data_IF_667599304313
#
_entry.id   IF_667599304313
#
_cell.length_a   1.000
_cell.length_b   1.000
_cell.length_c   1.000
_cell.angle_alpha   90.00
_cell.angle_beta   90.00
_cell.angle_gamma   90.00
#
_symmetry.space_group_name_H-M   'P 1'
#
loop_
_entity.id
_entity.type
_entity.pdbx_description
1 polymer ?
#
# COMPACT_ATOMS: atom_id res chain seq x y z
N UNK A 1 -15.91 13.04 10.42
CA UNK A 1 -14.30 12.28 11.14
C UNK A 1 -15.25 11.22 12.62
N UNK A 2 -15.14 9.99 11.75
CA UNK A 2 -15.48 9.10 12.62
C UNK A 2 -14.24 8.43 13.03
N UNK A 3 -13.94 8.55 14.41
CA UNK A 3 -13.31 7.84 14.93
C UNK A 3 -13.48 6.33 14.90
N UNK A 4 -12.46 5.77 14.43
CA UNK A 4 -12.56 4.01 13.98
C UNK A 4 -11.84 4.08 15.60
N UNK A 5 -13.00 3.40 16.40
CA UNK A 5 -12.74 2.23 17.58
C UNK A 5 -12.53 1.38 17.15
N UNK A 6 -11.55 1.20 17.04
CA UNK A 6 -10.98 -0.45 17.19
C UNK A 6 -9.81 -0.89 18.41
N UNK A 7 -10.41 -1.17 19.70
CA UNK A 7 -9.80 -2.02 20.45
C UNK A 7 -10.16 -3.47 20.18
N UNK A 8 -9.18 -3.82 19.16
CA UNK A 8 -8.81 -5.59 18.32
C UNK A 8 -7.56 -5.53 19.08
N UNK A 9 -7.65 -6.33 20.31
CA UNK A 9 -5.71 -7.17 20.65
C UNK A 9 -6.45 -8.21 19.53
N UNK A 10 -6.15 -8.21 18.01
CA UNK A 10 -5.42 -8.95 16.77
C UNK A 10 -4.44 -9.52 17.32
N UNK A 11 -4.23 -11.10 17.41
CA UNK A 11 -2.75 -11.60 17.03
C UNK A 11 -1.80 -10.71 15.91
N UNK A 12 -0.99 -10.21 16.18
CA UNK A 12 0.21 -9.85 15.39
C UNK A 12 0.18 -10.54 13.73
N UNK A 13 -0.09 -9.98 12.62
CA UNK A 13 0.17 -10.68 11.43
C UNK A 13 1.48 -10.93 10.90
N UNK A 14 2.06 -11.87 10.34
CA UNK A 14 3.16 -11.72 10.39
C UNK A 14 3.26 -12.48 8.75
N UNK A 15 2.19 -13.25 8.31
CA UNK A 15 2.08 -13.66 6.81
C UNK A 15 0.93 -12.91 6.24
N UNK A 16 1.11 -12.90 4.87
CA UNK A 16 0.37 -12.48 3.28
C UNK A 16 -1.00 -13.62 3.71
N UNK A 17 -1.00 -14.55 4.06
CA UNK A 17 -2.34 -15.86 4.06
C UNK A 17 -2.73 -15.15 5.60
N UNK A 18 -2.26 -14.87 6.66
CA UNK A 18 -3.24 -14.32 7.61
C UNK A 18 -3.86 -13.03 7.34
N UNK A 19 -3.65 -12.23 6.57
CA UNK A 19 -4.33 -11.16 5.95
C UNK A 19 -5.09 -11.53 5.19
N UNK A 20 -5.50 -12.53 4.30
CA UNK A 20 -7.00 -12.89 3.57
C UNK A 20 -7.46 -13.80 4.60
N UNK A 21 -6.97 -14.78 5.28
CA UNK A 21 -7.78 -15.34 6.62
C UNK A 21 -8.65 -14.04 7.27
N UNK A 22 -8.29 -13.19 7.58
CA UNK A 22 -8.58 -11.80 8.40
C UNK A 22 -9.24 -10.98 7.73
N UNK A 23 -9.11 -10.88 6.11
CA UNK A 23 -10.35 -9.81 5.12
C UNK A 23 -11.98 -11.09 4.91
N UNK A 24 -11.33 -11.91 4.86
CA UNK A 24 -12.39 -13.37 4.75
C UNK A 24 -13.63 -13.45 6.04
N UNK A 25 -13.21 -12.81 7.55
CA UNK A 25 -13.80 -13.26 8.60
C UNK A 25 -14.66 -11.69 8.58
N UNK A 26 -14.28 -10.43 7.80
CA UNK A 26 -14.97 -9.38 7.70
C UNK A 26 -16.13 -9.24 6.67
N UNK A 27 -16.64 -10.22 6.17
CA UNK A 27 -17.06 -10.61 5.16
C UNK A 27 -16.85 -9.67 3.60
N UNK A 28 -17.31 -9.65 2.19
CA UNK A 28 -17.28 -9.81 0.65
C UNK A 28 -17.05 -7.90 1.25
N UNK A 29 -16.18 -7.62 0.50
CA UNK A 29 -16.32 -6.10 0.02
C UNK A 29 -16.58 -5.76 -1.47
N UNK A 30 -17.40 -4.87 -1.54
CA UNK A 30 -18.09 -4.12 -2.73
C UNK A 30 -17.16 -3.95 -3.62
N UNK A 31 -16.13 -4.03 -4.98
CA UNK A 31 -15.15 -3.93 -5.25
C UNK A 31 -15.91 -3.38 -6.40
N UNK A 32 -15.27 -2.22 -7.14
CA UNK A 32 -15.57 -1.41 -8.79
C UNK A 32 -14.40 -1.43 -9.49
N UNK A 33 -14.52 -2.55 -10.54
CA UNK A 33 -13.30 -2.56 -11.39
C UNK A 33 -13.42 -1.30 -12.57
N UNK A 34 -12.24 -0.81 -12.75
CA UNK A 34 -12.45 0.66 -13.71
C UNK A 34 -11.69 -0.25 -15.11
N UNK A 35 -12.52 -0.50 -16.21
CA UNK A 35 -12.16 -1.19 -17.68
C UNK A 35 -11.44 -2.42 -17.49
N UNK A 36 -12.59 -3.19 -16.75
CA UNK A 36 -12.18 -4.88 -16.08
C UNK A 36 -12.59 -5.96 -17.44
N UNK A 37 -12.05 -5.86 -18.05
CA UNK A 37 -12.43 -6.67 -19.40
C UNK A 37 -11.35 -7.36 -19.92
N UNK A 38 -9.85 -7.48 -19.15
CA UNK A 38 -8.58 -8.14 -19.56
C UNK A 38 -8.47 -9.61 -18.73
N UNK A 39 -8.05 -10.39 -19.58
CA UNK A 39 -8.42 -12.07 -18.65
C UNK A 39 -7.22 -11.58 -17.30
N UNK A 40 -6.45 -10.90 -17.69
CA UNK A 40 -5.08 -11.03 -15.51
C UNK A 40 -5.92 -10.30 -14.81
N UNK A 41 -6.68 -9.46 -15.36
CA UNK A 41 -8.29 -8.60 -14.34
C UNK A 41 -9.01 -9.43 -14.34
N UNK A 42 -9.62 -10.09 -14.90
CA UNK A 42 -10.90 -10.92 -14.64
C UNK A 42 -10.39 -12.44 -13.97
N UNK A 43 -9.50 -13.16 -14.18
CA UNK A 43 -9.09 -13.88 -13.49
C UNK A 43 -8.37 -13.26 -11.74
N UNK A 44 -8.05 -12.57 -11.36
CA UNK A 44 -7.56 -12.08 -10.53
C UNK A 44 -8.80 -11.62 -9.94
N UNK A 45 -9.89 -10.97 -10.48
CA UNK A 45 -11.08 -10.98 -9.59
C UNK A 45 -11.88 -11.91 -9.26
N UNK A 46 -11.81 -12.84 -10.54
CA UNK A 46 -12.81 -14.33 -9.89
C UNK A 46 -11.91 -15.40 -9.09
N UNK A 47 -10.62 -15.31 -8.90
CA UNK A 47 -9.94 -15.45 -7.78
C UNK A 47 -10.49 -15.02 -6.26
N UNK A 48 -10.42 -13.60 -6.15
CA UNK A 48 -10.64 -13.18 -4.84
C UNK A 48 -11.95 -12.85 -4.68
N UNK A 49 -13.06 -13.37 -5.87
CA UNK A 49 -14.45 -13.41 -5.34
C UNK A 49 -14.72 -15.54 -4.91
N UNK A 50 -14.10 -16.14 -5.66
CA UNK A 50 -13.92 -17.38 -4.56
C UNK A 50 -13.44 -17.81 -3.29
N UNK A 51 -12.19 -17.11 -3.36
CA UNK A 51 -12.11 -16.68 -1.78
C UNK A 51 -12.75 -15.80 -0.93
N UNK A 52 -14.03 -15.37 -1.18
CA UNK A 52 -14.72 -15.07 -0.67
C UNK A 52 -14.64 -13.21 -0.24
N UNK A 53 -13.25 -12.43 -0.59
CA UNK A 53 -13.01 -11.39 -0.47
C UNK A 53 -13.88 -10.29 -0.42
N UNK A 54 -14.27 -10.34 -2.16
CA UNK A 54 -14.86 -9.06 -2.73
C UNK A 54 -16.23 -9.91 -3.71
N UNK A 55 -17.06 -8.61 -3.55
CA UNK A 55 -18.44 -8.67 -4.22
C UNK A 55 -18.24 -7.69 -5.76
N UNK A 56 -17.66 -8.26 -6.85
CA UNK A 56 -17.28 -7.68 -7.74
C UNK A 56 -18.79 -6.75 -9.19
N UNK A 57 -17.85 -5.48 -9.09
CA UNK A 57 -18.91 -4.97 -10.48
C UNK A 57 -17.89 -4.53 -11.41
N UNK A 58 -18.02 -5.30 -12.17
CA UNK A 58 -16.95 -4.25 -13.68
C UNK A 58 -17.48 -3.45 -14.47
N UNK A 59 -16.76 -2.43 -14.45
CA UNK A 59 -17.31 -1.09 -15.89
C UNK A 59 -16.86 -1.37 -16.93
N UNK A 60 -16.95 -2.02 -17.76
CA UNK A 60 -16.40 -2.48 -19.32
C UNK A 60 -17.55 -3.25 -20.53
N UNK A 61 -17.03 -2.91 -21.60
CA UNK A 61 -17.48 -3.50 -23.06
C UNK A 61 -17.73 -4.54 -22.23
N UNK A 62 -19.34 -5.35 -22.52
CA UNK A 62 -19.94 -6.53 -22.07
C UNK A 62 -19.65 -7.39 -22.53
N UNK A 63 -19.76 -7.21 -24.15
CA UNK A 63 -19.43 -8.56 -25.02
C UNK A 63 -17.81 -8.99 -24.98
N UNK A 64 -16.71 -8.02 -24.65
CA UNK A 64 -15.45 -8.68 -24.24
C UNK A 64 -15.00 -9.34 -23.19
N UNK A 65 -15.69 -8.68 -21.97
CA UNK A 65 -15.84 -9.64 -20.51
C UNK A 65 -16.42 -11.00 -20.80
N UNK A 66 -17.77 -10.93 -21.31
CA UNK A 66 -18.52 -12.29 -21.52
C UNK A 66 -17.76 -13.33 -22.29
N UNK A 67 -16.78 -12.56 -23.77
CA UNK A 67 -15.55 -13.78 -24.81
C UNK A 67 -14.46 -14.06 -24.23
N UNK A 68 -13.60 -13.00 -22.86
CA UNK A 68 -12.87 -13.29 -22.13
C UNK A 68 -13.19 -14.53 -21.36
N UNK A 69 -14.16 -14.24 -20.50
CA UNK A 69 -15.09 -15.10 -19.57
C UNK A 69 -14.92 -16.46 -19.98
N UNK A 70 -15.34 -16.60 -21.46
CA UNK A 70 -15.54 -17.82 -22.00
C UNK A 70 -14.67 -18.44 -22.21
N UNK A 71 -13.28 -17.78 -22.58
CA UNK A 71 -12.12 -18.15 -23.25
C UNK A 71 -11.41 -18.49 -21.90
N UNK A 72 -11.23 -17.88 -20.88
CA UNK A 72 -10.55 -18.39 -19.73
C UNK A 72 -11.41 -19.34 -18.54
N UNK A 73 -12.63 -19.91 -18.96
CA UNK A 73 -13.56 -20.78 -18.44
C UNK A 73 -13.84 -20.06 -16.87
N UNK A 74 -14.15 -18.60 -16.92
CA UNK A 74 -14.69 -17.74 -15.87
C UNK A 74 -15.97 -18.13 -15.66
N UNK A 75 -17.17 -18.51 -14.65
CA UNK A 75 -18.32 -18.30 -14.79
C UNK A 75 -18.79 -16.39 -14.42
N UNK A 76 -19.10 -15.95 -15.61
CA UNK A 76 -19.65 -14.42 -15.93
C UNK A 76 -20.57 -14.19 -15.11
N UNK A 77 -21.10 -14.77 -14.92
CA UNK A 77 -22.70 -14.76 -13.97
C UNK A 77 -22.31 -14.10 -12.58
N UNK A 78 -21.22 -14.31 -11.84
CA UNK A 78 -20.97 -13.98 -10.19
C UNK A 78 -20.33 -12.43 -10.70
N UNK A 79 -20.37 -11.54 -12.07
CA UNK A 79 -20.57 -10.17 -12.18
C UNK A 79 -21.33 -9.28 -12.40
N UNK A 80 -21.62 -8.58 -11.31
CA UNK A 80 -22.19 -6.96 -11.93
C UNK A 80 -21.83 -6.52 -13.33
N UNK A 81 -22.28 -6.27 -14.04
CA UNK A 81 -21.57 -5.46 -15.86
C UNK A 81 -22.24 -4.02 -15.70
N UNK A 82 -21.12 -3.08 -15.72
CA UNK A 82 -22.22 -1.79 -16.03
C UNK A 82 -21.39 -2.02 -17.74
N UNK A 83 -22.36 -1.96 -18.81
CA UNK A 83 -21.65 -2.07 -20.09
C UNK A 83 -21.39 -0.12 -20.39
N UNK A 84 -19.86 -0.32 -20.73
CA UNK A 84 -19.61 0.63 -20.96
C UNK A 84 -18.19 0.24 -21.70
N UNK A 85 -18.14 1.08 -22.82
CA UNK A 85 -17.28 1.50 -24.20
C UNK A 85 -15.96 2.00 -23.65
N UNK A 86 -15.71 3.51 -23.40
CA UNK A 86 -14.78 4.62 -23.06
C UNK A 86 -14.52 3.92 -21.65
N UNK A 87 -13.00 3.14 -21.79
CA UNK A 87 -11.91 3.39 -20.78
C UNK A 87 -12.51 4.61 -19.33
N UNK A 88 -12.32 5.78 -19.95
CA UNK A 88 -12.45 7.11 -19.07
C UNK A 88 -13.99 7.03 -18.23
N UNK A 89 -14.50 7.30 -19.11
CA UNK A 89 -16.00 6.81 -18.37
C UNK A 89 -16.34 5.30 -17.43
N UNK A 90 -15.53 4.49 -17.79
CA UNK A 90 -15.47 3.24 -16.89
C UNK A 90 -15.00 4.00 -15.41
N UNK A 91 -13.54 4.65 -15.52
CA UNK A 91 -13.00 5.00 -14.15
C UNK A 91 -14.30 6.07 -13.51
N UNK A 92 -14.35 6.92 -14.44
CA UNK A 92 -15.62 7.70 -14.14
C UNK A 92 -16.72 7.29 -12.75
N UNK A 93 -17.03 6.42 -13.58
CA UNK A 93 -18.32 5.41 -12.87
C UNK A 93 -18.60 4.55 -11.75
N UNK A 94 -16.44 3.73 -12.01
CA UNK A 94 -16.04 3.10 -10.76
C UNK A 94 -15.92 4.04 -9.11
N UNK A 95 -15.12 5.51 -9.73
CA UNK A 95 -15.25 6.64 -8.64
C UNK A 95 -16.27 7.01 -8.16
N UNK A 96 -17.71 7.08 -9.01
CA UNK A 96 -18.76 7.78 -8.60
C UNK A 96 -19.26 6.67 -7.59
N UNK A 97 -19.10 5.24 -7.75
CA UNK A 97 -20.14 4.58 -7.01
C UNK A 97 -19.40 3.98 -5.81
N UNK A 98 -17.81 4.37 -5.45
CA UNK A 98 -17.34 4.45 -4.19
C UNK A 98 -17.38 5.59 -3.63
N UNK A 99 -17.70 7.04 -3.95
CA UNK A 99 -18.29 8.15 -3.75
C UNK A 99 -20.17 7.97 -2.74
N UNK A 100 -20.66 7.44 -4.08
CA UNK A 100 -21.80 7.17 -3.59
C UNK A 100 -21.81 5.78 -2.53
N UNK A 101 -20.99 5.54 -1.81
CA UNK A 101 -20.92 4.23 -1.15
C UNK A 101 -21.98 2.71 -1.64
N UNK A 102 -21.76 3.13 -2.93
CA UNK A 102 -22.00 1.82 -3.48
C UNK A 102 -21.02 0.40 -3.35
N UNK A 103 -19.85 1.09 -3.64
CA UNK A 103 -18.76 -0.02 -3.43
C UNK A 103 -17.68 0.61 -2.47
N UNK A 104 -16.72 -0.21 -2.22
CA UNK A 104 -16.16 -0.29 -0.80
C UNK A 104 -14.34 -0.21 -1.55
N UNK A 105 -14.08 -0.99 -2.15
CA UNK A 105 -12.95 -0.52 -3.32
C UNK A 105 -12.89 -0.28 -4.35
N UNK A 106 -11.91 0.71 -4.85
CA UNK A 106 -11.55 0.53 -6.19
C UNK A 106 -10.55 -0.07 -7.19
N UNK A 107 -10.43 -0.87 -7.94
CA UNK A 107 -9.45 -1.49 -8.98
C UNK A 107 -9.30 -1.15 -9.95
N UNK A 108 -8.18 -1.15 -10.70
CA UNK A 108 -7.15 -0.25 -11.93
C UNK A 108 -7.94 -1.47 -12.67
N UNK A 109 -8.38 -1.95 -13.80
CA UNK A 109 -8.49 -2.89 -15.21
C UNK A 109 -7.46 -2.26 -16.13
N UNK A 110 -7.80 -2.66 -16.75
CA UNK A 110 -6.45 -2.13 -17.90
C UNK A 110 -6.89 -1.10 -18.98
N UNK A 111 -7.30 0.28 -18.14
CA UNK A 111 -7.00 1.33 -18.50
C UNK A 111 -5.92 1.95 -17.84
N UNK A 112 -5.48 2.83 -18.65
CA UNK A 112 -3.80 3.31 -18.64
C UNK A 112 -4.10 4.16 -17.18
N UNK A 113 -2.85 3.82 -16.26
CA UNK A 113 -2.08 4.24 -15.01
C UNK A 113 -2.99 6.30 -15.25
N UNK A 114 -2.13 6.62 -15.84
CA UNK A 114 -2.99 8.46 -15.95
C UNK A 114 -4.02 8.45 -15.97
N UNK A 115 -4.67 7.91 -16.96
CA UNK A 115 -6.59 7.80 -16.99
C UNK A 115 -7.04 7.93 -16.09
N UNK A 116 -6.39 6.45 -14.96
CA UNK A 116 -6.59 5.93 -13.80
C UNK A 116 -7.18 6.75 -12.40
N UNK A 117 -5.78 7.59 -12.75
CA UNK A 117 -5.17 8.43 -11.49
C UNK A 117 -5.47 10.12 -11.49
N UNK A 118 -6.16 10.26 -12.74
CA UNK A 118 -6.80 11.68 -12.98
C UNK A 118 -8.15 11.52 -12.84
N UNK A 119 -8.71 10.40 -12.91
CA UNK A 119 -10.27 9.73 -12.28
C UNK A 119 -10.18 10.11 -10.52
N UNK A 120 -8.80 9.43 -10.03
CA UNK A 120 -9.16 9.52 -8.44
C UNK A 120 -8.83 11.01 -8.20
N UNK A 121 -8.00 11.69 -8.79
CA UNK A 121 -7.76 12.96 -8.55
C UNK A 121 -8.63 14.49 -8.86
N UNK A 122 -9.59 13.98 -9.78
CA UNK A 122 -10.54 14.58 -10.28
C UNK A 122 -11.39 15.41 -8.92
N UNK A 123 -11.17 16.91 -8.49
CA UNK A 123 -11.67 17.00 -7.22
C UNK A 123 -13.18 17.04 -7.36
N UNK A 124 -13.98 17.57 -8.53
CA UNK A 124 -15.24 17.17 -8.76
C UNK A 124 -15.72 16.23 -8.72
N UNK A 125 -15.08 14.72 -8.79
CA UNK A 125 -15.24 13.44 -8.14
C UNK A 125 -15.50 13.14 -7.21
N UNK A 126 -14.87 14.02 -5.85
CA UNK A 126 -15.51 13.64 -4.49
C UNK A 126 -14.37 12.51 -3.75
N UNK A 127 -13.66 11.97 -5.12
CA UNK A 127 -13.11 10.80 -3.81
C UNK A 127 -12.00 11.15 -3.35
N UNK A 128 -10.91 12.01 -3.86
CA UNK A 128 -9.89 12.48 -2.89
C UNK A 128 -10.02 13.66 -2.19
N UNK A 129 -10.07 13.83 -0.83
CA UNK A 129 -9.75 14.71 0.08
C UNK A 129 -9.39 15.95 -0.40
N UNK A 130 -9.37 17.14 -0.09
CA UNK A 130 -8.69 18.56 -0.13
C UNK A 130 -7.88 18.16 0.91
N UNK A 131 -6.51 18.53 -0.07
CA UNK A 131 -5.12 18.44 0.99
C UNK A 131 -4.78 16.75 1.42
N UNK A 132 -5.34 15.81 0.40
CA UNK A 132 -4.87 14.68 0.35
C UNK A 132 -3.43 14.47 -0.06
N UNK A 133 -2.79 13.63 0.34
CA UNK A 133 -1.52 13.24 -0.67
C UNK A 133 -1.81 11.77 -0.74
N UNK A 134 -1.87 11.66 -2.09
CA UNK A 134 -1.92 10.35 -2.60
C UNK A 134 -0.83 9.36 -2.68
N UNK A 135 -0.50 8.49 -2.01
CA UNK A 135 0.67 7.52 -2.00
C UNK A 135 0.21 6.12 -2.12
N UNK A 136 1.60 5.24 -2.40
CA UNK A 136 1.18 3.77 -1.83
C UNK A 136 2.04 2.90 -0.98
N UNK A 137 1.59 2.40 -0.21
CA UNK A 137 2.32 1.47 0.93
C UNK A 137 1.99 0.02 0.49
N UNK A 138 3.20 -0.70 -0.05
CA UNK A 138 3.50 -2.13 0.42
C UNK A 138 3.67 -2.70 0.77
N UNK A 139 3.20 -3.51 1.16
CA UNK A 139 3.36 -5.11 2.77
C UNK A 139 3.90 -6.33 1.73
N UNK A 140 4.95 -6.38 2.34
CA UNK A 140 6.08 -7.68 1.63
C UNK A 140 6.35 -8.88 3.03
N UNK A 141 6.06 -10.28 2.53
CA UNK A 141 6.46 -11.29 2.86
C UNK A 141 8.00 -11.95 2.31
N UNK A 142 8.63 -11.77 3.39
CA UNK A 142 10.16 -11.92 2.67
C UNK A 142 10.61 -12.75 3.56
N UNK A 143 11.05 -14.33 2.61
CA UNK A 143 11.70 -15.52 3.23
C UNK A 143 12.62 -15.25 4.47
N UNK A 144 13.62 -14.11 3.86
CA UNK A 144 14.63 -13.56 5.55
C UNK A 144 14.09 -12.81 6.13
N UNK A 145 13.04 -12.67 6.78
CA UNK A 145 12.42 -11.58 8.02
C UNK A 145 11.02 -12.80 8.49
N UNK A 146 11.32 -12.49 9.52
CA UNK A 146 10.13 -12.77 10.28
C UNK A 146 9.07 -12.55 10.22
N UNK A 147 8.39 -11.34 9.99
CA UNK A 147 7.79 -10.76 9.97
C UNK A 147 7.47 -9.80 8.81
N UNK A 148 6.07 -9.56 8.38
CA UNK A 148 5.65 -8.55 7.36
C UNK A 148 6.01 -7.19 7.28
N UNK A 149 6.55 -6.49 6.33
CA UNK A 149 7.48 -5.61 6.10
C UNK A 149 6.31 -4.72 5.21
N UNK A 150 6.24 -3.46 5.75
CA UNK A 150 5.55 -1.97 4.76
C UNK A 150 5.99 -1.43 4.65
N UNK A 151 6.37 -0.84 3.59
CA UNK A 151 7.36 0.33 2.53
C UNK A 151 6.44 1.13 1.72
N UNK A 152 6.48 2.10 1.31
CA UNK A 152 6.32 3.41 1.28
C UNK A 152 7.50 4.46 0.54
N UNK A 153 7.10 5.25 -0.18
CA UNK A 153 6.25 5.39 -1.90
C UNK A 153 6.89 4.35 -2.87
N UNK A 154 6.36 3.76 -3.46
CA UNK A 154 7.01 2.44 -4.42
C UNK A 154 6.31 2.46 -5.14
N UNK A 155 5.40 3.78 -6.08
CA UNK A 155 5.11 3.84 -7.16
C UNK A 155 4.02 5.00 -7.53
N UNK A 156 3.78 5.76 -6.19
CA UNK A 156 3.09 7.17 -6.38
C UNK A 156 3.53 8.34 -6.67
N UNK A 157 4.84 8.81 -5.68
CA UNK A 157 5.37 10.18 -5.09
C UNK A 157 6.82 10.14 -5.79
N UNK A 158 7.30 10.70 -6.98
CA UNK A 158 8.31 10.50 -7.14
C UNK A 158 9.66 10.98 -6.34
N UNK A 159 9.82 12.18 -5.80
CA UNK A 159 10.53 12.73 -4.63
C UNK A 159 9.44 13.30 -3.50
N UNK A 160 8.85 12.73 -2.54
CA UNK A 160 7.92 13.35 -1.82
C UNK A 160 8.68 14.45 -0.72
N UNK A 161 8.28 15.60 -0.72
CA UNK A 161 8.88 16.56 0.46
C UNK A 161 8.54 16.29 1.96
N UNK A 162 9.19 17.41 2.29
CA UNK A 162 9.04 16.76 4.13
C UNK A 162 8.11 16.62 4.60
N UNK A 163 7.31 17.06 4.08
CA UNK A 163 5.34 17.39 4.79
C UNK A 163 5.02 15.74 3.70
N UNK A 164 4.93 15.75 2.92
CA UNK A 164 4.56 14.35 2.50
C UNK A 164 5.27 13.33 2.97
N UNK A 165 6.57 13.34 3.52
CA UNK A 165 7.15 12.25 4.34
C UNK A 165 6.86 11.62 5.35
N UNK A 166 5.81 13.07 6.14
CA UNK A 166 5.46 12.55 7.44
C UNK A 166 3.91 12.31 6.97
N UNK A 167 3.32 12.36 5.98
CA UNK A 167 2.20 11.91 5.78
C UNK A 167 2.22 10.22 5.46
N UNK A 168 3.27 9.94 4.87
CA UNK A 168 3.66 8.73 4.26
C UNK A 168 4.12 7.65 5.58
N UNK A 169 4.66 8.61 7.10
CA UNK A 169 4.75 7.89 7.93
C UNK A 169 3.06 7.29 8.74
N UNK A 170 2.71 8.53 8.51
CA UNK A 170 1.07 8.34 8.82
C UNK A 170 0.38 7.30 8.49
N UNK A 171 0.49 7.12 7.29
CA UNK A 171 0.23 5.66 6.88
C UNK A 171 0.59 4.36 6.54
N UNK A 172 2.17 4.82 6.75
CA UNK A 172 2.93 3.06 7.29
C UNK A 172 2.20 2.73 8.72
N UNK A 173 1.90 3.95 9.40
CA UNK A 173 1.29 3.85 10.99
C UNK A 173 0.04 3.39 10.96
N UNK A 174 -0.93 3.55 10.29
CA UNK A 174 -2.00 3.07 9.50
C UNK A 174 -2.09 1.50 9.45
N UNK A 175 -1.22 1.50 8.55
CA UNK A 175 -1.41 0.43 7.89
C UNK A 175 -0.51 -1.38 8.60
N UNK A 176 0.27 -0.80 9.46
CA UNK A 176 0.89 -1.66 10.41
C UNK A 176 0.22 -1.85 11.77
N UNK A 177 -0.68 -0.56 11.81
CA UNK A 177 -1.86 -1.30 13.28
C UNK A 177 -3.18 -2.26 12.50
N UNK A 178 -3.08 -2.28 11.27
CA UNK A 178 -3.92 -2.84 10.40
C UNK A 178 -3.68 -4.24 10.73
N UNK A 179 -2.46 -4.83 10.98
CA UNK A 179 -1.28 -5.96 10.95
C UNK A 179 -1.75 -6.33 12.53
N UNK A 180 -2.05 -5.39 13.21
CA UNK A 180 -1.66 -5.68 14.66
C UNK A 180 -0.74 -5.48 15.76
N UNK A 181 -0.13 -4.32 15.01
CA UNK A 181 1.45 -3.34 15.57
C UNK A 181 0.56 -2.17 16.08
N UNK A 182 0.55 -2.25 17.37
CA UNK A 182 0.12 -0.73 17.87
C UNK A 182 0.97 0.65 17.96
N UNK A 183 2.28 0.10 17.89
CA UNK A 183 3.30 1.23 18.28
C UNK A 183 4.51 0.44 17.08
N UNK A 184 4.76 0.80 15.92
CA UNK A 184 5.39 0.24 14.52
C UNK A 184 6.40 1.10 14.95
N UNK A 185 7.49 0.39 15.01
CA UNK A 185 9.07 1.22 14.17
C UNK A 185 9.35 1.12 12.93
N UNK A 186 9.66 2.33 12.55
CA UNK A 186 10.00 2.89 11.41
C UNK A 186 11.19 3.63 11.17
N UNK A 187 11.91 3.08 9.73
CA UNK A 187 13.20 3.17 9.66
C UNK A 187 12.94 4.37 8.24
N UNK A 188 13.80 5.27 8.35
CA UNK A 188 13.99 6.26 7.88
C UNK A 188 15.24 6.13 6.75
N UNK A 189 14.98 5.61 5.59
CA UNK A 189 16.15 4.86 4.71
C UNK A 189 17.21 6.00 4.26
N UNK A 190 18.39 6.02 4.28
CA UNK A 190 19.24 7.02 3.69
C UNK A 190 20.53 5.83 3.53
N UNK A 191 21.67 6.67 2.78
CA UNK A 191 22.76 5.66 2.32
C UNK A 191 23.63 5.24 3.32
N UNK A 192 23.56 5.72 5.07
CA UNK A 192 24.26 5.52 5.57
C UNK A 192 23.47 6.10 7.11
N UNK A 193 24.33 5.58 8.61
CA UNK A 193 23.59 5.84 9.95
C UNK A 193 24.00 7.56 10.19
N UNK A 194 25.30 7.79 9.40
CA UNK A 194 25.59 9.49 9.56
C UNK A 194 25.14 10.36 9.34
N UNK A 195 24.52 10.96 10.12
CA UNK A 195 23.66 12.44 10.30
C UNK A 195 24.65 13.53 8.74
N UNK A 196 24.36 13.12 7.56
CA UNK A 196 25.43 14.18 6.49
C UNK A 196 24.19 15.46 6.17
N UNK A 197 25.02 16.79 6.08
CA UNK A 197 23.77 17.89 5.85
C UNK A 197 23.65 17.95 4.35
N UNK A 198 25.03 17.31 3.02
CA UNK A 198 24.96 17.68 1.79
C UNK A 198 24.10 16.03 1.29
N UNK A 199 23.40 15.13 2.51
CA UNK A 199 22.52 14.23 1.88
C UNK A 199 21.06 14.50 2.62
N UNK A 200 20.43 15.14 2.22
CA UNK A 200 18.71 15.22 2.04
C UNK A 200 18.34 13.95 3.18
N UNK A 201 18.03 12.80 2.76
CA UNK A 201 17.82 12.07 3.12
C UNK A 201 18.07 11.44 4.76
N UNK A 202 19.51 11.96 5.29
CA UNK A 202 20.22 11.55 5.56
C UNK A 202 19.62 12.83 7.16
N UNK A 203 19.75 14.06 6.71
CA UNK A 203 18.91 15.08 7.46
C UNK A 203 17.66 15.11 7.38
N UNK A 204 16.97 14.93 6.53
CA UNK A 204 15.54 14.55 6.60
C UNK A 204 15.00 13.32 7.95
N UNK A 205 15.80 12.48 7.79
CA UNK A 205 16.02 10.91 8.57
C UNK A 205 15.80 11.29 10.01
N UNK A 206 17.44 11.64 10.39
CA UNK A 206 17.37 12.46 11.74
C UNK A 206 16.38 13.44 12.13
N UNK A 207 15.93 14.34 11.75
CA UNK A 207 14.62 15.20 11.93
C UNK A 207 12.99 14.15 12.17
N UNK A 208 12.98 13.52 11.23
CA UNK A 208 11.85 13.14 11.73
C UNK A 208 11.83 11.70 12.56
N UNK A 209 13.50 11.16 13.06
CA UNK A 209 13.66 10.35 13.90
C UNK A 209 13.10 11.52 15.33
N UNK A 210 13.50 12.75 15.40
CA UNK A 210 13.12 13.57 16.63
C UNK A 210 12.26 13.87 16.55
N UNK A 211 11.29 13.75 15.59
CA UNK A 211 9.82 14.68 15.79
C UNK A 211 9.18 13.02 16.13
N UNK A 212 9.03 12.02 15.80
CA UNK A 212 8.94 10.64 16.41
C UNK A 212 9.36 10.85 17.90
N UNK A 213 10.17 10.85 18.30
CA UNK A 213 10.72 10.83 20.12
C UNK A 213 9.88 11.71 21.30
N UNK A 214 9.27 13.16 19.88
CA UNK A 214 8.63 14.05 20.11
C UNK A 214 6.95 14.08 20.14
N UNK A 215 6.78 12.77 19.65
CA UNK A 215 4.92 12.65 19.45
C UNK A 215 4.40 13.06 18.72
N UNK A 216 5.05 13.51 17.32
CA UNK A 216 4.81 14.46 16.81
C UNK A 216 4.57 13.72 15.63
N UNK A 217 4.47 12.65 15.19
CA UNK A 217 4.22 11.57 13.74
C UNK A 217 3.13 10.81 14.48
N UNK A 218 2.94 10.66 15.54
CA UNK A 218 1.85 9.77 15.91
C UNK A 218 2.15 8.88 16.82
N UNK A 219 1.61 7.89 17.40
CA UNK A 219 2.24 6.35 18.12
C UNK A 219 2.74 5.60 17.13
N UNK A 220 4.47 5.68 17.21
CA UNK A 220 5.35 5.00 16.40
C UNK A 220 6.87 5.32 17.07
N UNK A 221 7.49 4.38 16.85
CA UNK A 221 8.88 4.75 17.07
C UNK A 221 9.80 4.99 15.84
N UNK A 222 10.58 5.95 15.80
CA UNK A 222 11.01 6.24 14.32
C UNK A 222 12.10 7.01 13.99
N UNK A 223 12.99 6.26 13.37
CA UNK A 223 14.75 6.30 13.65
C UNK A 223 15.13 6.43 12.31
N UNK A 224 16.26 7.81 12.12
CA UNK A 224 16.94 7.41 10.76
C UNK A 224 17.97 8.47 11.04
N UNK A 225 19.08 8.53 10.18
CA UNK A 225 19.09 7.76 8.86
C UNK A 225 19.58 6.50 9.15
N UNK A 226 18.66 5.58 8.37
CA UNK A 226 19.50 3.90 8.53
C UNK A 226 19.87 3.49 7.40
N UNK A 227 21.21 2.77 6.74
CA UNK A 227 21.11 2.11 5.56
C UNK A 227 20.18 0.77 6.12
N UNK A 228 19.94 0.68 4.58
CA UNK A 228 18.79 -0.42 4.11
C UNK A 228 19.26 -1.79 5.24
N UNK A 229 20.83 -1.84 4.83
CA UNK A 229 20.96 -3.45 5.56
C UNK A 229 20.89 -3.72 7.37
N UNK A 230 21.65 -2.29 7.97
CA UNK A 230 21.43 -1.68 8.82
C UNK A 230 19.67 -1.92 9.65
N UNK A 231 19.19 -1.32 8.81
CA UNK A 231 18.07 -1.07 9.13
C UNK A 231 16.97 -2.94 9.39
N UNK A 232 17.56 -3.43 8.48
CA UNK A 232 16.86 -4.79 8.13
C UNK A 232 16.99 -5.97 9.29
N UNK A 233 18.94 -5.75 9.27
CA UNK A 233 19.08 -7.04 9.72
C UNK A 233 20.05 -6.36 11.50
N UNK A 234 19.55 -7.20 12.62
CA UNK A 234 20.17 -6.92 13.63
C UNK A 234 21.46 -7.12 13.94
N UNK A 235 22.23 -8.51 13.08
CA UNK A 235 23.93 -8.50 13.33
C UNK A 235 24.39 -7.37 12.14
N UNK A 236 24.04 -6.82 11.74
CA UNK A 236 24.60 -5.88 10.93
C UNK A 236 24.52 -4.47 11.45
N UNK A 237 23.70 -4.53 12.43
CA UNK A 237 23.67 -2.97 13.11
C UNK A 237 24.09 -3.24 14.54
N UNK A 238 24.42 -4.53 15.14
CA UNK A 238 25.69 -4.89 16.00
C UNK A 238 27.04 -4.51 15.82
N UNK A 239 27.51 -4.75 14.10
CA UNK A 239 28.46 -5.12 13.79
C UNK A 239 28.85 -3.72 13.51
N UNK A 240 28.18 -2.24 12.95
CA UNK A 240 28.22 -1.50 12.78
C UNK A 240 28.38 -0.55 13.96
N UNK A 241 27.73 -1.08 15.38
CA UNK A 241 27.96 -0.14 16.59
C UNK A 241 26.78 0.41 16.44
N UNK A 242 25.89 0.78 15.99
CA UNK A 242 24.50 1.58 15.87
C UNK A 242 23.95 1.35 17.15
N UNK A 243 24.46 3.03 18.29
CA UNK A 243 24.00 2.98 19.28
C UNK A 243 22.44 3.07 20.05
N UNK A 244 21.31 2.70 20.10
CA UNK A 244 20.21 3.84 21.27
C UNK A 244 19.23 3.39 20.02
N UNK A 245 18.68 3.08 18.92
CA UNK A 245 18.42 2.92 18.50
C UNK A 245 17.16 1.54 18.91
N UNK A 246 16.38 1.40 18.46
CA UNK A 246 15.26 0.80 18.65
C UNK A 246 14.16 -0.10 17.67
N UNK A 247 14.75 0.63 16.71
CA UNK A 247 14.52 0.56 15.23
C UNK A 247 15.45 -0.47 14.18
N UNK A 248 16.86 -0.12 14.12
CA UNK A 248 18.06 -0.52 13.72
C UNK A 248 17.73 -2.01 13.56
N UNK A 249 17.93 -3.58 12.23
CA UNK A 249 17.72 -4.79 13.01
C UNK A 249 16.44 -5.18 12.95
N UNK A 250 14.67 -4.72 13.46
CA UNK A 250 13.94 -4.67 13.58
C UNK A 250 12.72 -3.67 12.85
N UNK A 251 12.62 -3.37 11.88
CA UNK A 251 11.66 -2.79 11.47
C UNK A 251 10.41 -3.12 11.53
N UNK A 252 9.18 -2.74 11.62
CA UNK A 252 7.88 -2.61 10.86
C UNK A 252 7.63 -2.35 9.56
N UNK A 253 8.13 -1.22 9.58
CA UNK A 253 8.11 -0.20 8.40
C UNK A 253 9.49 0.83 7.69
N UNK A 254 9.76 0.99 6.50
CA UNK A 254 10.52 1.36 5.74
C UNK A 254 9.95 2.56 5.16
N UNK A 255 10.56 4.03 5.15
CA UNK A 255 10.58 5.20 4.43
C UNK A 255 11.24 5.38 3.55
N UNK A 256 11.26 5.31 2.60
CA UNK A 256 12.63 5.46 1.25
C UNK A 256 12.37 7.10 1.00
N UNK A 257 13.60 7.30 0.87
CA UNK A 257 13.83 8.85 0.32
C UNK A 257 13.19 9.46 -0.84
N UNK A 258 12.96 8.50 -1.92
CA UNK A 258 12.65 8.88 -3.50
C UNK A 258 12.19 7.38 -4.35
N UNK A 259 11.01 7.41 -4.79
CA UNK A 259 10.48 6.25 -5.57
C UNK A 259 11.49 5.22 -6.34
N UNK A 260 12.58 5.82 -7.27
CA UNK A 260 13.63 5.25 -7.43
C UNK A 260 14.12 4.21 -6.38
N UNK A 261 14.69 4.49 -5.28
CA UNK A 261 14.98 3.62 -4.65
C UNK A 261 13.95 2.71 -3.60
N UNK A 262 12.88 2.97 -3.48
CA UNK A 262 11.90 2.20 -2.83
C UNK A 262 11.33 1.47 -4.27
N UNK A 263 11.04 1.62 -5.01
CA UNK A 263 10.40 0.82 -6.95
C UNK A 263 11.58 -0.56 -7.19
N UNK A 264 13.20 -0.25 -6.88
CA UNK A 264 14.31 -0.64 -7.23
C UNK A 264 13.87 -1.94 -5.86
N UNK A 265 14.21 -0.95 -4.83
CA UNK A 265 13.93 -2.63 -3.87
C UNK A 265 12.57 -3.34 -3.67
N UNK A 266 11.66 -2.91 -3.76
CA UNK A 266 10.26 -3.78 -4.04
C UNK A 266 10.06 -4.78 -5.46
N UNK A 267 11.31 -3.90 -6.43
CA UNK A 267 11.37 -5.04 -7.67
C UNK A 267 12.74 -6.41 -7.02
N UNK A 268 13.41 -6.12 -6.97
CA UNK A 268 14.64 -6.74 -6.03
C UNK A 268 13.94 -7.37 -5.18
N UNK A 269 13.42 -6.84 -4.56
CA UNK A 269 12.90 -7.66 -3.10
C UNK A 269 11.80 -9.13 -3.93
N UNK A 270 10.88 -8.77 -4.52
CA UNK A 270 9.68 -9.58 -5.60
C UNK A 270 10.86 -10.72 -6.17
N UNK A 271 11.79 -10.69 -7.38
CA UNK A 271 11.83 -11.07 -8.05
C UNK A 271 13.80 -11.95 -7.72
N UNK A 272 13.80 -11.65 -7.06
CA UNK A 272 15.63 -11.88 -6.30
C UNK A 272 15.17 -12.45 -5.29
N UNK A 273 15.03 -11.81 -3.93
CA UNK A 273 14.38 -12.16 -2.70
C UNK A 273 13.29 -13.03 -2.69
N UNK A 274 12.53 -13.44 -3.60
CA UNK A 274 11.29 -14.24 -2.95
C UNK A 274 10.21 -13.66 -2.44
N UNK A 275 9.90 -12.32 -2.12
CA UNK A 275 9.00 -11.96 -1.48
C UNK A 275 7.92 -11.66 -2.52
#
# INVERSE_FOLDING_TARGET
PETFNTNFHTAMITKLSQIVEEAQKKGRKRLAVAYGQDSHTLSAVYDAYNEGLVEPTLYGDKQVIEEVCGAEGIDCSIFKIVDEKSDVNCVRLAVAAVVAGDADVLMKGLVSTDKYMRGILNKDAGLFPPKGVLSHVAILEMPSLPKLLCISDVAVIPAPDFKQKQKLIGYLIQTARLLGIDTPKIACIAPSEQVLPSVPSSTEGAILAKMGDRGQLGNAIVDGPLSLDVALYKEVAEHKKVKGSAVAGDPDCLLFPNIESANVFFKAATHFGGA
#
